data_IF_213372920265
#
_entry.id   IF_213372920265
#
_cell.length_a   1.000
_cell.length_b   1.000
_cell.length_c   1.000
_cell.angle_alpha   90.00
_cell.angle_beta   90.00
_cell.angle_gamma   90.00
#
_symmetry.space_group_name_H-M   'P 1'
#
loop_
_entity.id
_entity.type
_entity.pdbx_description
1 polymer ?
#
# COMPACT_ATOMS: atom_id res chain seq x y z
N UNK A 1 61.05 -69.76 -49.82
CA UNK A 1 59.86 -69.43 -49.33
C UNK A 1 59.67 -68.52 -48.79
N UNK A 2 59.20 -67.65 -50.20
CA UNK A 2 58.97 -66.24 -49.61
C UNK A 2 57.66 -66.42 -49.59
N UNK A 3 56.34 -65.82 -48.49
CA UNK A 3 55.31 -65.66 -48.18
C UNK A 3 54.83 -64.44 -48.27
N UNK A 4 54.10 -64.17 -49.36
CA UNK A 4 53.60 -63.01 -50.05
C UNK A 4 52.33 -62.56 -48.80
N UNK A 5 52.50 -61.07 -48.12
CA UNK A 5 51.89 -60.10 -47.20
C UNK A 5 50.33 -59.65 -47.92
N UNK A 6 49.14 -59.79 -48.13
CA UNK A 6 48.61 -58.82 -48.70
C UNK A 6 48.52 -57.33 -48.28
N UNK A 7 48.17 -56.35 -49.35
CA UNK A 7 48.16 -54.93 -49.26
C UNK A 7 47.06 -54.44 -48.07
N UNK A 8 47.09 -54.01 -47.07
CA UNK A 8 46.57 -53.47 -45.90
C UNK A 8 45.66 -52.32 -46.79
N UNK A 9 43.80 -51.78 -46.64
CA UNK A 9 43.21 -51.19 -46.96
C UNK A 9 43.61 -49.98 -46.80
N UNK A 10 43.39 -49.01 -47.51
CA UNK A 10 43.78 -47.16 -47.24
C UNK A 10 43.04 -47.24 -46.73
N UNK A 11 44.02 -46.29 -44.86
CA UNK A 11 42.67 -45.58 -43.90
C UNK A 11 42.90 -44.35 -45.01
N UNK A 12 40.99 -44.34 -44.96
CA UNK A 12 40.72 -42.96 -45.21
C UNK A 12 40.64 -42.20 -43.67
N UNK A 13 41.61 -41.03 -44.42
CA UNK A 13 41.33 -39.88 -43.34
C UNK A 13 40.38 -39.23 -43.19
N UNK A 14 39.52 -39.51 -42.23
CA UNK A 14 38.26 -38.99 -41.82
C UNK A 14 38.63 -37.35 -42.16
N UNK A 15 38.82 -36.21 -42.86
CA UNK A 15 38.75 -35.09 -42.59
C UNK A 15 37.62 -34.36 -41.44
N UNK A 16 38.36 -34.29 -40.38
CA UNK A 16 37.56 -33.69 -39.48
C UNK A 16 37.07 -32.39 -39.88
N UNK A 17 35.15 -32.19 -39.75
CA UNK A 17 34.79 -31.35 -40.20
C UNK A 17 34.93 -30.38 -39.49
N UNK A 18 35.34 -29.01 -39.93
CA UNK A 18 35.87 -27.85 -39.58
C UNK A 18 34.88 -27.22 -38.86
N UNK A 19 34.91 -26.72 -37.16
CA UNK A 19 34.26 -26.42 -36.23
C UNK A 19 32.94 -25.55 -37.04
N UNK A 20 31.59 -26.31 -37.25
CA UNK A 20 30.43 -25.25 -37.63
C UNK A 20 30.70 -23.86 -36.93
N UNK A 21 31.28 -22.79 -37.60
CA UNK A 21 30.49 -21.65 -37.22
C UNK A 21 29.06 -21.45 -37.10
N UNK A 22 29.13 -21.54 -35.42
CA UNK A 22 26.91 -21.68 -35.41
C UNK A 22 26.85 -19.98 -35.66
N UNK A 23 25.77 -20.21 -36.56
CA UNK A 23 24.88 -18.97 -36.97
C UNK A 23 24.55 -18.30 -36.65
N UNK A 24 24.26 -16.84 -36.65
CA UNK A 24 24.05 -15.65 -35.81
C UNK A 24 22.47 -16.11 -35.26
N UNK A 25 21.61 -16.72 -35.70
CA UNK A 25 20.62 -17.29 -34.95
C UNK A 25 20.72 -18.48 -33.99
N UNK A 26 21.36 -19.21 -34.10
CA UNK A 26 22.35 -19.99 -33.48
C UNK A 26 22.62 -19.41 -31.84
N UNK A 27 23.26 -18.02 -31.75
CA UNK A 27 24.07 -18.35 -30.89
C UNK A 27 22.62 -16.68 -29.94
N UNK A 28 21.85 -16.45 -30.99
CA UNK A 28 20.76 -15.40 -30.08
C UNK A 28 20.05 -16.44 -29.52
N UNK A 29 19.63 -17.91 -30.39
CA UNK A 29 18.84 -18.67 -29.05
C UNK A 29 19.33 -18.94 -28.38
N UNK A 30 20.72 -19.43 -28.07
CA UNK A 30 21.38 -19.51 -27.15
C UNK A 30 21.38 -18.59 -25.89
N UNK A 31 21.63 -17.65 -26.47
CA UNK A 31 21.63 -16.03 -25.13
C UNK A 31 20.46 -15.82 -24.66
N UNK A 32 19.10 -16.48 -25.02
CA UNK A 32 17.96 -16.14 -24.86
C UNK A 32 17.90 -17.40 -24.03
N UNK A 33 18.27 -18.69 -24.29
CA UNK A 33 18.67 -19.93 -23.59
C UNK A 33 18.77 -19.66 -21.82
N UNK A 34 20.25 -19.14 -22.47
CA UNK A 34 21.19 -18.83 -21.08
C UNK A 34 20.09 -17.99 -19.94
N UNK A 35 19.07 -16.38 -20.48
CA UNK A 35 19.13 -15.63 -19.80
C UNK A 35 17.42 -16.19 -19.45
N UNK A 36 17.08 -16.62 -19.94
CA UNK A 36 15.85 -18.04 -19.16
C UNK A 36 16.23 -18.78 -18.04
N UNK A 37 17.12 -19.81 -18.36
CA UNK A 37 17.87 -20.66 -17.52
C UNK A 37 18.49 -19.41 -16.27
N UNK A 38 17.84 -18.19 -15.89
CA UNK A 38 18.75 -17.49 -15.15
C UNK A 38 20.47 -17.11 -15.08
N UNK A 39 21.12 -17.85 -16.21
CA UNK A 39 22.53 -17.51 -16.05
C UNK A 39 22.67 -16.15 -16.88
N UNK A 40 22.48 -15.38 -16.15
CA UNK A 40 22.05 -13.70 -16.60
C UNK A 40 23.54 -13.31 -17.02
N UNK A 41 24.76 -13.70 -16.39
CA UNK A 41 25.78 -12.80 -16.66
C UNK A 41 26.63 -13.47 -17.95
N UNK A 42 26.16 -15.10 -18.59
CA UNK A 42 26.51 -15.26 -19.43
C UNK A 42 25.60 -15.42 -20.67
N UNK A 43 24.73 -14.46 -20.08
CA UNK A 43 23.84 -14.14 -21.55
C UNK A 43 24.48 -12.83 -21.93
N UNK A 44 24.50 -11.70 -20.84
CA UNK A 44 25.05 -10.84 -21.47
C UNK A 44 26.04 -10.85 -22.07
N UNK A 45 27.19 -11.66 -21.82
CA UNK A 45 28.46 -11.90 -22.60
C UNK A 45 28.35 -12.75 -24.54
N UNK A 46 27.18 -13.85 -24.26
CA UNK A 46 26.41 -13.77 -25.38
C UNK A 46 26.26 -12.73 -26.13
N UNK A 47 25.29 -12.08 -25.62
CA UNK A 47 24.22 -10.60 -26.25
C UNK A 47 25.65 -9.69 -26.52
N UNK A 48 26.45 -9.80 -26.21
CA UNK A 48 27.85 -8.70 -26.17
C UNK A 48 28.50 -9.02 -27.81
N UNK A 49 28.75 -10.45 -27.77
CA UNK A 49 29.06 -10.95 -28.78
C UNK A 49 28.41 -10.91 -30.42
N UNK A 50 27.24 -10.82 -29.79
CA UNK A 50 26.44 -10.61 -31.16
C UNK A 50 26.56 -9.10 -31.62
N UNK A 51 25.94 -8.23 -30.83
CA UNK A 51 26.23 -6.71 -30.46
C UNK A 51 27.54 -6.55 -31.44
N UNK A 52 28.55 -6.95 -31.26
CA UNK A 52 29.49 -6.76 -31.73
C UNK A 52 29.70 -7.26 -33.44
N UNK A 53 29.12 -8.06 -33.38
CA UNK A 53 28.90 -8.16 -34.96
C UNK A 53 27.43 -7.58 -35.64
N UNK A 54 26.19 -7.40 -34.94
CA UNK A 54 25.32 -6.02 -35.57
C UNK A 54 24.68 -5.24 -34.49
N UNK A 55 25.63 -3.58 -34.22
CA UNK A 55 25.22 -3.27 -33.21
C UNK A 55 23.67 -3.07 -32.88
N UNK A 56 23.15 -2.70 -34.35
CA UNK A 56 21.34 -2.29 -34.00
C UNK A 56 20.36 -3.32 -34.33
N UNK A 57 21.15 -3.98 -33.56
CA UNK A 57 20.10 -5.62 -33.71
C UNK A 57 19.05 -5.44 -33.00
N UNK A 58 18.03 -5.40 -32.73
CA UNK A 58 17.13 -4.86 -32.27
C UNK A 58 16.10 -6.32 -31.37
N UNK A 59 16.16 -7.38 -31.70
CA UNK A 59 16.00 -8.68 -30.75
C UNK A 59 17.00 -8.68 -29.73
N UNK A 60 18.61 -8.49 -30.21
CA UNK A 60 19.53 -8.27 -29.46
C UNK A 60 19.45 -7.76 -28.06
N UNK A 61 19.57 -5.90 -28.71
CA UNK A 61 19.15 -5.08 -27.70
C UNK A 61 17.91 -5.47 -27.09
N UNK A 62 16.78 -6.04 -27.25
CA UNK A 62 15.65 -6.06 -26.67
C UNK A 62 16.41 -7.16 -25.46
N UNK A 63 16.59 -8.27 -26.09
CA UNK A 63 17.37 -9.18 -25.00
C UNK A 63 18.61 -8.51 -23.55
N UNK A 64 19.13 -8.44 -24.13
CA UNK A 64 20.05 -7.72 -23.26
C UNK A 64 19.97 -6.69 -22.30
N UNK A 65 18.83 -5.77 -23.08
CA UNK A 65 17.81 -4.89 -21.80
C UNK A 65 17.24 -5.28 -20.88
N UNK A 66 16.20 -6.55 -20.97
CA UNK A 66 15.73 -7.23 -20.49
C UNK A 66 16.74 -7.83 -19.06
N UNK A 67 18.04 -8.40 -19.79
CA UNK A 67 18.45 -9.06 -18.65
C UNK A 67 18.94 -8.13 -17.85
N UNK A 68 19.14 -6.83 -18.42
CA UNK A 68 19.91 -5.86 -17.75
C UNK A 68 19.32 -5.65 -16.53
N UNK A 69 17.85 -5.16 -16.48
CA UNK A 69 16.64 -5.12 -16.00
C UNK A 69 16.32 -5.90 -14.78
N UNK A 70 16.77 -7.29 -14.90
CA UNK A 70 16.42 -8.04 -14.24
C UNK A 70 17.61 -8.52 -13.16
N UNK A 71 19.35 -7.74 -13.19
CA UNK A 71 19.60 -7.41 -13.03
C UNK A 71 19.90 -6.16 -12.00
N UNK A 72 18.89 -5.54 -12.10
CA UNK A 72 19.26 -3.78 -11.42
C UNK A 72 19.86 -3.16 -12.00
N UNK A 73 20.36 -3.30 -13.04
CA UNK A 73 20.73 -2.32 -14.05
C UNK A 73 20.91 -1.48 -14.97
N UNK A 74 19.70 -0.38 -14.44
CA UNK A 74 18.42 0.40 -14.77
C UNK A 74 19.29 1.07 -16.29
N UNK A 75 20.56 1.62 -15.78
CA UNK A 75 20.93 2.33 -17.31
C UNK A 75 21.24 2.20 -18.06
N UNK A 76 22.00 0.83 -18.02
CA UNK A 76 22.12 -0.36 -18.94
C UNK A 76 20.57 -0.72 -19.56
N UNK A 77 20.05 -1.04 -19.33
CA UNK A 77 18.65 -1.81 -19.71
C UNK A 77 17.95 -0.37 -20.68
N UNK A 78 17.70 0.72 -20.03
CA UNK A 78 17.95 2.40 -20.60
C UNK A 78 17.95 2.65 -21.81
N UNK A 79 19.24 2.20 -21.91
CA UNK A 79 20.25 2.18 -23.09
C UNK A 79 19.37 1.40 -24.21
N UNK A 80 19.92 0.20 -23.86
CA UNK A 80 19.69 -0.67 -25.15
C UNK A 80 18.24 -0.93 -25.50
N UNK A 81 17.44 -0.73 -24.03
CA UNK A 81 15.76 -1.07 -24.55
C UNK A 81 15.47 0.67 -25.65
N UNK A 82 15.93 1.66 -25.08
CA UNK A 82 15.57 2.97 -26.02
C UNK A 82 15.90 3.02 -27.57
N UNK A 83 16.98 1.88 -27.24
CA UNK A 83 18.05 2.54 -28.72
C UNK A 83 17.39 1.41 -29.67
N UNK A 84 16.67 0.30 -29.16
CA UNK A 84 15.55 -1.11 -29.78
C UNK A 84 14.32 0.17 -30.23
N UNK A 85 13.45 0.51 -29.06
CA UNK A 85 12.48 1.76 -29.66
C UNK A 85 12.94 2.60 -30.11
N UNK A 86 13.86 3.12 -30.64
CA UNK A 86 14.23 3.80 -31.57
C UNK A 86 14.68 3.55 -33.12
N UNK A 87 15.39 2.22 -32.90
CA UNK A 87 15.04 1.55 -34.27
C UNK A 87 13.87 0.63 -34.60
N UNK A 88 13.03 0.10 -33.94
CA UNK A 88 12.06 -0.41 -34.31
C UNK A 88 10.56 0.46 -33.47
N UNK A 89 10.10 1.27 -33.94
CA UNK A 89 9.14 2.45 -33.31
C UNK A 89 7.70 1.03 -32.96
N UNK A 90 7.52 0.37 -33.96
CA UNK A 90 6.46 -0.59 -33.91
C UNK A 90 6.84 -2.15 -33.81
N UNK A 91 7.37 -2.11 -32.61
CA UNK A 91 7.87 -3.17 -31.83
C UNK A 91 7.26 -3.46 -30.35
N UNK A 92 6.55 -4.14 -30.62
CA UNK A 92 5.25 -4.10 -29.37
C UNK A 92 5.93 -4.27 -27.54
N UNK A 93 7.02 -5.16 -28.12
CA UNK A 93 8.02 -5.54 -26.97
C UNK A 93 8.73 -5.19 -26.39
N UNK A 94 9.14 -4.40 -27.10
CA UNK A 94 10.52 -3.06 -26.47
C UNK A 94 9.47 -2.15 -25.66
N UNK A 95 8.01 -1.59 -26.43
CA UNK A 95 7.23 -1.01 -25.26
C UNK A 95 6.82 -1.63 -23.93
N UNK A 96 6.82 -2.50 -24.08
CA UNK A 96 6.64 -3.30 -22.83
C UNK A 96 7.70 -4.03 -21.85
N UNK A 97 8.59 -4.03 -22.63
CA UNK A 97 9.84 -4.03 -21.71
C UNK A 97 10.21 -2.54 -21.00
N UNK A 98 10.40 -2.02 -21.88
CA UNK A 98 10.62 -0.66 -21.18
C UNK A 98 9.19 0.15 -20.11
N UNK A 99 8.95 -0.31 -20.17
CA UNK A 99 7.05 -0.18 -19.03
C UNK A 99 7.53 -1.05 -17.85
N UNK A 100 7.76 -2.08 -18.02
CA UNK A 100 8.44 -3.25 -17.16
C UNK A 100 9.83 -2.66 -16.31
N UNK A 101 10.53 -2.18 -17.45
CA UNK A 101 12.01 -1.42 -16.63
C UNK A 101 11.24 -0.26 -15.46
N UNK A 102 10.68 0.69 -16.43
CA UNK A 102 10.53 1.37 -15.76
C UNK A 102 9.89 1.55 -14.36
N UNK A 103 8.64 0.42 -14.31
CA UNK A 103 8.34 0.26 -13.35
C UNK A 103 9.00 -0.28 -12.43
N UNK A 104 9.77 -1.38 -12.27
CA UNK A 104 10.19 -1.87 -11.61
C UNK A 104 11.82 -0.91 -11.13
N UNK A 105 12.19 0.04 -12.02
CA UNK A 105 12.89 0.98 -11.56
C UNK A 105 12.73 2.19 -10.44
N UNK A 106 11.06 2.47 -10.18
CA UNK A 106 10.46 3.12 -9.51
C UNK A 106 10.41 4.76 -9.96
N UNK A 107 9.96 4.82 -11.59
CA UNK A 107 10.06 5.55 -12.58
C UNK A 107 8.72 5.47 -13.20
N UNK A 108 7.57 5.93 -12.69
CA UNK A 108 6.01 5.40 -13.12
C UNK A 108 5.76 6.27 -14.28
N UNK A 109 5.93 7.53 -14.31
CA UNK A 109 5.50 8.59 -15.12
C UNK A 109 6.05 8.17 -16.76
N UNK A 110 7.38 7.18 -16.72
CA UNK A 110 8.24 6.94 -17.76
C UNK A 110 7.40 5.78 -18.17
N UNK A 111 7.04 5.00 -16.82
CA UNK A 111 6.32 3.56 -17.67
C UNK A 111 5.00 3.73 -17.89
N UNK A 112 4.25 4.62 -17.90
CA UNK A 112 2.59 5.29 -18.25
C UNK A 112 3.14 5.79 -19.83
N UNK A 113 3.83 6.32 -20.23
CA UNK A 113 4.04 6.42 -21.51
C UNK A 113 4.48 5.37 -22.31
N UNK A 114 5.61 4.73 -21.70
CA UNK A 114 6.07 3.25 -22.48
C UNK A 114 4.85 2.28 -22.91
N UNK A 115 4.23 2.28 -21.84
CA UNK A 115 2.68 1.78 -21.72
C UNK A 115 1.56 2.08 -23.03
N UNK A 116 1.48 3.32 -23.12
CA UNK A 116 1.15 4.31 -23.79
C UNK A 116 1.24 3.98 -25.21
N UNK A 117 2.55 4.11 -25.17
CA UNK A 117 2.99 3.24 -26.71
C UNK A 117 2.43 2.12 -27.14
N UNK A 118 2.76 1.24 -26.07
CA UNK A 118 2.06 -0.22 -26.37
C UNK A 118 0.87 -0.63 -26.81
N UNK A 119 -0.56 0.27 -25.66
CA UNK A 119 -1.42 0.14 -26.15
C UNK A 119 -1.95 0.98 -27.29
N UNK A 120 -1.44 1.86 -28.18
CA UNK A 120 -1.44 2.41 -29.64
C UNK A 120 -0.70 1.64 -30.74
N UNK A 121 -0.09 0.43 -30.57
CA UNK A 121 0.10 -0.93 -31.31
C UNK A 121 -0.65 -1.66 -31.08
N UNK A 122 -1.66 -1.83 -29.70
CA UNK A 122 -1.94 -3.39 -29.66
C UNK A 122 -2.86 -2.38 -29.02
N UNK A 123 -4.11 -1.75 -29.19
CA UNK A 123 -5.08 -1.12 -28.37
C UNK A 123 -5.77 -2.50 -28.00
N UNK A 124 -6.48 -3.77 -28.43
CA UNK A 124 -7.32 -4.47 -27.68
C UNK A 124 -6.81 -5.13 -26.83
N UNK A 125 -5.06 -5.23 -26.16
CA UNK A 125 -4.66 -6.18 -25.35
C UNK A 125 -5.00 -5.61 -24.09
N UNK A 126 -5.73 -6.53 -23.17
CA UNK A 126 -6.22 -5.85 -21.74
C UNK A 126 -4.94 -6.03 -20.84
N UNK A 127 -4.03 -6.72 -20.84
CA UNK A 127 -2.73 -6.89 -20.32
C UNK A 127 -2.14 -5.33 -20.56
N UNK A 128 -1.88 -4.60 -21.29
CA UNK A 128 -1.16 -3.69 -21.30
C UNK A 128 -2.13 -2.57 -20.62
N UNK A 129 -3.10 -2.45 -20.96
CA UNK A 129 -4.29 -1.96 -20.29
C UNK A 129 -3.96 -1.91 -18.88
N UNK A 130 -3.91 -2.84 -18.16
CA UNK A 130 -3.72 -3.12 -16.44
C UNK A 130 -2.39 -2.83 -16.23
N UNK A 131 -1.34 -2.51 -17.31
CA UNK A 131 -0.08 -2.41 -16.76
C UNK A 131 -0.04 -1.14 -17.00
N UNK A 132 -0.78 -0.65 -17.70
CA UNK A 132 -0.79 1.21 -17.91
C UNK A 132 -1.32 1.56 -16.54
N UNK A 133 -2.64 1.00 -16.33
CA UNK A 133 -3.28 1.38 -14.57
C UNK A 133 -2.88 1.12 -13.69
N UNK A 134 -1.42 0.19 -13.91
CA UNK A 134 -0.90 0.01 -12.34
C UNK A 134 0.48 1.28 -12.27
N UNK A 135 1.02 1.58 -13.66
CA UNK A 135 1.98 2.61 -13.42
C UNK A 135 1.39 4.31 -13.33
N UNK A 136 0.16 4.28 -13.86
CA UNK A 136 -1.03 5.53 -13.45
C UNK A 136 -1.02 5.59 -12.06
N UNK A 137 -1.08 4.47 -11.38
CA UNK A 137 -1.56 4.46 -9.91
C UNK A 137 -0.36 4.65 -9.11
N UNK A 138 0.84 3.86 -9.25
CA UNK A 138 2.04 4.35 -8.86
C UNK A 138 2.43 5.42 -9.21
N UNK A 139 2.51 6.66 -10.17
CA UNK A 139 2.28 8.03 -10.20
C UNK A 139 1.39 9.12 -9.54
N UNK A 140 0.48 7.69 -9.01
CA UNK A 140 -0.99 8.66 -8.31
C UNK A 140 -1.71 9.49 -8.72
N UNK A 141 -1.90 8.71 -10.44
CA UNK A 141 -2.98 9.42 -11.25
C UNK A 141 -4.26 8.46 -11.29
N UNK A 142 -5.14 8.17 -10.04
CA UNK A 142 -5.85 7.08 -9.85
C UNK A 142 -7.34 7.58 -10.65
N UNK A 143 -7.66 8.63 -10.79
CA UNK A 143 -8.70 8.66 -11.68
C UNK A 143 -8.51 7.68 -13.78
N UNK A 144 -7.13 8.26 -13.97
CA UNK A 144 -6.78 7.66 -15.21
C UNK A 144 -6.52 6.07 -14.91
N UNK A 145 -6.19 5.74 -13.70
CA UNK A 145 -5.71 4.16 -13.42
C UNK A 145 -7.41 3.58 -13.60
N UNK A 146 -8.55 4.48 -13.02
CA UNK A 146 -9.31 3.84 -13.05
C UNK A 146 -10.11 3.59 -13.97
N UNK A 147 -9.91 4.58 -15.05
CA UNK A 147 -10.44 4.74 -16.64
C UNK A 147 -9.98 3.03 -17.01
N UNK A 148 -8.36 3.10 -17.25
CA UNK A 148 -7.75 1.87 -17.39
C UNK A 148 -8.13 0.40 -16.96
N UNK A 149 -8.46 0.34 -15.84
CA UNK A 149 -9.47 -0.74 -14.96
C UNK A 149 -10.64 -0.55 -15.75
N UNK A 150 -10.91 0.19 -15.80
CA UNK A 150 -12.79 -0.19 -16.33
C UNK A 150 -12.55 -0.30 -18.40
N UNK A 151 -11.73 -0.18 -18.60
CA UNK A 151 -11.33 -0.12 -20.11
C UNK A 151 -10.96 -1.68 -20.01
N UNK A 152 -10.00 -2.27 -19.21
CA UNK A 152 -9.31 -3.72 -19.23
C UNK A 152 -10.61 -4.59 -18.73
N UNK A 153 -11.20 -4.60 -18.27
CA UNK A 153 -12.43 -5.11 -17.93
C UNK A 153 -13.44 -5.53 -18.71
N UNK A 154 -13.73 -4.08 -19.65
CA UNK A 154 -14.29 -4.22 -21.36
C UNK A 154 -13.83 -4.88 -21.98
N UNK A 155 -11.88 -5.12 -21.82
CA UNK A 155 -11.40 -6.19 -22.89
C UNK A 155 -11.43 -7.42 -22.46
N UNK A 156 -11.87 -7.70 -20.98
CA UNK A 156 -12.04 -9.18 -21.06
C UNK A 156 -10.70 -9.31 -20.10
N UNK A 157 -9.67 -8.46 -19.20
CA UNK A 157 -8.80 -8.52 -18.53
C UNK A 157 -9.58 -9.57 -17.48
N UNK A 158 -8.80 -10.48 -16.92
CA UNK A 158 -8.40 -11.01 -15.91
C UNK A 158 -7.86 -11.89 -15.07
N UNK A 159 -7.48 -12.57 -13.85
CA UNK A 159 -6.17 -12.77 -13.02
C UNK A 159 -5.50 -12.12 -12.45
N UNK A 160 -4.61 -12.18 -11.39
CA UNK A 160 -3.74 -11.56 -10.34
C UNK A 160 -3.64 -10.40 -10.62
N UNK A 161 -3.11 -9.44 -11.72
CA UNK A 161 -2.58 -7.80 -12.21
C UNK A 161 -3.86 -7.50 -12.42
N UNK A 162 -4.82 -8.02 -12.92
CA UNK A 162 -5.70 -7.18 -12.75
C UNK A 162 -6.49 -7.18 -11.78
N UNK A 163 -6.81 -8.10 -11.08
CA UNK A 163 -7.61 -7.98 -9.43
C UNK A 163 -6.66 -7.15 -8.09
N UNK A 164 -5.01 -6.87 -8.84
CA UNK A 164 -5.17 -6.39 -7.75
C UNK A 164 -4.83 -4.91 -7.69
N UNK A 165 -5.13 -4.90 -9.14
CA UNK A 165 -5.00 -3.26 -9.34
C UNK A 165 -6.45 -2.74 -9.00
N UNK A 166 -7.33 -3.60 -9.05
CA UNK A 166 -8.74 -3.59 -8.89
C UNK A 166 -8.92 -3.26 -7.47
N UNK A 167 -8.19 -4.22 -6.42
CA UNK A 167 -8.15 -4.09 -4.93
C UNK A 167 -7.80 -2.44 -4.57
N UNK A 168 -6.70 -2.38 -5.42
CA UNK A 168 -6.12 -1.18 -4.96
C UNK A 168 -6.63 -0.09 -4.93
N UNK A 169 -7.58 0.18 -6.10
CA UNK A 169 -8.37 1.59 -6.64
C UNK A 169 -9.62 0.91 -6.25
N UNK A 170 -9.88 0.18 -4.88
CA UNK A 170 -11.43 0.22 -4.41
C UNK A 170 -10.71 0.48 -2.94
N UNK A 171 -11.92 1.93 -2.68
CA UNK A 171 -12.09 2.46 -1.45
C UNK A 171 -12.83 1.81 -0.01
N UNK A 172 -11.78 1.68 1.07
CA UNK A 172 -11.68 1.01 1.59
C UNK A 172 -11.46 1.58 3.46
N UNK A 173 -12.35 2.06 4.08
CA UNK A 173 -11.62 2.68 5.23
C UNK A 173 -11.03 1.65 6.16
N UNK A 174 -10.10 2.23 6.64
CA UNK A 174 -8.66 0.71 7.48
C UNK A 174 -9.02 -0.52 7.03
N UNK A 175 -8.66 -0.46 5.78
CA UNK A 175 -8.72 -1.92 4.97
C UNK A 175 -7.24 -2.39 5.26
N UNK A 176 -6.26 -2.77 5.55
CA UNK A 176 -4.94 -3.47 5.54
C UNK A 176 -4.82 -3.56 4.06
N UNK A 177 -5.60 -4.08 3.51
CA UNK A 177 -5.53 -5.17 2.26
C UNK A 177 -4.91 -3.83 1.17
N UNK A 178 -5.05 -2.65 1.05
CA UNK A 178 -4.90 -1.72 0.09
C UNK A 178 -3.61 -1.36 0.11
N UNK A 179 -2.88 -1.38 1.85
CA UNK A 179 -1.55 -1.54 1.62
C UNK A 179 -0.41 -2.62 1.12
N UNK A 180 -1.20 -3.62 1.18
CA UNK A 180 -0.34 -5.16 0.57
C UNK A 180 -0.79 -5.09 -1.07
N UNK A 181 -1.85 -4.67 -1.78
CA UNK A 181 -2.51 -4.37 -2.49
C UNK A 181 -1.66 -3.85 -3.64
N UNK A 182 -0.75 -2.82 -2.76
CA UNK A 182 -0.03 -1.89 -3.27
C UNK A 182 1.48 -2.61 -3.07
N UNK A 183 2.31 -3.43 -2.63
CA UNK A 183 3.19 -3.63 -2.58
C UNK A 183 3.86 -3.12 -1.45
N UNK A 184 3.56 -2.90 -0.22
CA UNK A 184 4.18 -2.85 1.27
C UNK A 184 3.53 -3.50 1.85
N UNK A 185 4.54 -3.65 3.01
CA UNK A 185 4.47 -4.89 3.69
C UNK A 185 4.79 -4.29 5.05
N UNK A 186 5.46 -3.39 5.29
CA UNK A 186 5.63 -2.21 6.23
C UNK A 186 4.95 -0.58 6.43
N UNK A 187 4.64 -0.51 7.32
CA UNK A 187 3.98 0.65 7.62
C UNK A 187 4.97 1.78 9.26
N UNK A 188 5.49 3.14 8.81
CA UNK A 188 5.97 3.69 10.16
C UNK A 188 5.33 4.72 10.30
N UNK A 189 4.56 5.45 11.32
CA UNK A 189 4.53 6.97 11.83
C UNK A 189 4.88 7.30 13.09
N UNK A 190 4.84 9.26 13.02
CA UNK A 190 4.80 9.40 13.84
C UNK A 190 4.05 10.53 13.76
N UNK A 191 3.61 10.77 14.97
CA UNK A 191 2.64 11.99 14.99
C UNK A 191 3.30 13.09 16.74
N UNK A 192 2.64 14.11 15.94
CA UNK A 192 2.14 15.24 17.74
C UNK A 192 1.28 15.87 17.50
N UNK A 193 0.68 16.08 18.72
CA UNK A 193 -0.21 16.98 19.24
C UNK A 193 -0.29 17.86 20.18
N UNK A 194 -1.03 19.39 19.92
CA UNK A 194 -0.92 20.15 20.99
C UNK A 194 -2.89 20.04 21.32
N UNK A 195 -2.36 20.18 22.29
CA UNK A 195 -3.99 20.93 22.89
C UNK A 195 -3.79 21.96 23.68
N UNK A 196 -4.45 23.00 23.41
CA UNK A 196 -4.89 24.45 24.26
C UNK A 196 -6.46 24.19 25.24
N UNK A 197 -6.25 23.69 26.27
CA UNK A 197 -7.36 23.19 27.25
C UNK A 197 -8.33 24.25 27.84
N UNK A 198 -7.92 25.61 27.39
CA UNK A 198 -9.14 27.29 27.68
C UNK A 198 -8.42 27.56 29.01
N UNK A 199 -8.06 26.73 29.66
CA UNK A 199 -7.53 26.78 31.02
C UNK A 199 -6.07 26.16 31.34
N UNK A 200 -5.49 27.18 31.49
CA UNK A 200 -4.03 26.20 32.50
C UNK A 200 -3.28 25.90 30.94
N UNK A 201 -1.93 25.39 31.45
CA UNK A 201 -0.74 24.89 30.56
C UNK A 201 -1.56 24.00 29.21
N UNK A 202 -0.78 24.67 28.15
CA UNK A 202 -0.96 23.48 26.88
C UNK A 202 -0.57 22.44 27.01
N UNK A 203 -1.02 20.96 26.34
CA UNK A 203 -0.97 19.72 26.41
C UNK A 203 -0.38 19.08 25.10
N UNK A 204 1.03 18.36 25.38
CA UNK A 204 1.19 17.98 24.26
C UNK A 204 1.11 16.38 24.13
N UNK A 205 1.06 15.25 23.03
CA UNK A 205 1.02 14.17 22.89
C UNK A 205 1.59 13.95 21.72
N UNK A 206 2.31 12.58 21.94
CA UNK A 206 3.69 12.05 21.06
C UNK A 206 3.10 10.74 20.31
N UNK A 207 3.02 9.81 19.43
CA UNK A 207 2.77 8.76 19.37
C UNK A 207 3.85 8.22 17.75
N UNK A 208 4.49 7.09 18.15
CA UNK A 208 5.69 6.57 16.90
C UNK A 208 4.97 5.33 17.04
N UNK A 209 4.48 4.78 15.60
CA UNK A 209 3.86 3.24 15.54
C UNK A 209 5.11 2.46 14.11
N UNK A 210 4.81 1.31 14.28
CA UNK A 210 5.27 0.78 13.00
C UNK A 210 4.38 -0.48 13.07
N UNK A 211 4.22 -0.92 12.12
CA UNK A 211 2.83 -2.09 11.38
C UNK A 211 3.59 -2.62 10.25
N UNK A 212 3.03 -4.13 10.85
CA UNK A 212 3.92 -4.66 9.73
C UNK A 212 2.37 -5.44 8.85
N UNK A 213 1.88 -6.01 7.74
CA UNK A 213 1.23 -6.09 6.94
C UNK A 213 1.02 -7.43 6.50
N UNK A 214 -0.16 -8.26 6.47
CA UNK A 214 0.44 -9.73 5.47
C UNK A 214 -1.03 -10.07 5.70
N UNK A 215 -0.85 -11.01 4.35
CA UNK A 215 -2.15 -12.01 3.37
C UNK A 215 -3.54 -11.79 4.59
N UNK A 216 -3.10 -11.79 5.74
CA UNK A 216 -4.53 -12.38 6.43
C UNK A 216 -5.07 -10.92 7.71
N UNK A 217 -4.18 -9.97 7.68
CA UNK A 217 -4.10 -8.43 7.95
C UNK A 217 -3.25 -8.33 8.49
N UNK A 218 -3.08 -7.36 9.85
CA UNK A 218 -1.46 -6.76 10.13
C UNK A 218 -1.77 -6.41 11.73
N UNK A 219 -0.34 -6.38 12.26
CA UNK A 219 0.29 -5.78 13.26
C UNK A 219 0.89 -4.57 13.87
N UNK A 220 0.64 -4.09 14.60
CA UNK A 220 1.25 -2.69 14.86
C UNK A 220 1.49 -2.61 16.46
N UNK A 221 2.72 -2.17 16.46
CA UNK A 221 3.24 -1.66 17.55
C UNK A 221 3.60 -0.36 17.57
N UNK A 222 2.81 0.64 18.91
CA UNK A 222 2.79 2.12 19.23
C UNK A 222 3.75 2.29 20.77
N UNK A 223 4.04 3.51 20.79
CA UNK A 223 4.58 3.71 21.66
C UNK A 223 3.91 5.52 21.69
N UNK A 224 3.29 5.72 22.49
CA UNK A 224 2.61 6.90 23.17
C UNK A 224 3.56 7.57 24.66
N UNK A 225 3.05 8.91 24.13
CA UNK A 225 4.08 9.96 25.46
C UNK A 225 2.70 11.22 25.20
N UNK A 226 2.31 11.26 26.57
CA UNK A 226 1.45 12.54 27.21
C UNK A 226 2.10 13.59 28.11
N UNK A 227 1.86 14.91 27.58
CA UNK A 227 2.16 15.41 28.96
C UNK A 227 0.80 16.62 28.91
N UNK A 228 0.34 16.53 30.01
CA UNK A 228 -0.67 16.95 30.42
C UNK A 228 -0.85 17.94 32.07
N UNK A 229 -1.97 18.41 32.24
CA UNK A 229 -1.51 18.92 33.56
C UNK A 229 -0.37 19.15 34.46
N UNK A 230 0.86 19.84 34.27
CA UNK A 230 2.10 19.26 34.61
C UNK A 230 2.77 18.00 34.98
N UNK A 231 2.07 17.19 34.28
CA UNK A 231 2.53 15.64 34.72
C UNK A 231 2.56 14.79 33.06
N UNK A 232 3.71 14.13 32.88
CA UNK A 232 3.97 13.32 31.72
C UNK A 232 3.95 11.99 32.45
N UNK A 233 3.58 10.86 31.04
CA UNK A 233 2.99 9.84 31.00
C UNK A 233 3.74 8.82 29.46
N UNK A 234 3.89 7.24 29.76
CA UNK A 234 4.15 6.74 28.68
C UNK A 234 3.54 5.77 28.66
N UNK A 235 2.55 4.95 27.23
CA UNK A 235 2.57 4.10 27.12
C UNK A 235 3.02 3.42 25.85
N UNK A 236 2.29 1.87 25.78
CA UNK A 236 2.83 1.17 24.82
C UNK A 236 1.53 0.24 24.67
N UNK A 237 1.27 0.16 22.75
CA UNK A 237 0.34 -0.68 22.42
C UNK A 237 0.58 -1.24 21.44
N UNK A 238 -0.30 -2.74 21.57
CA UNK A 238 0.38 -3.84 20.26
C UNK A 238 -1.60 -3.52 19.97
N UNK A 239 -1.89 -3.50 18.49
CA UNK A 239 -2.76 -3.30 17.66
C UNK A 239 -2.95 -4.36 16.29
N UNK A 240 -3.69 -5.14 16.05
CA UNK A 240 -4.06 -6.09 15.00
C UNK A 240 -5.19 -5.78 14.58
N UNK A 241 -5.39 -5.78 13.32
CA UNK A 241 -6.69 -6.35 12.28
C UNK A 241 -6.53 -7.43 11.88
N UNK A 242 -7.58 -8.99 11.85
CA UNK A 242 -6.83 -9.71 11.73
C UNK A 242 -8.90 -10.53 10.77
N UNK A 243 -8.52 -10.72 9.41
CA UNK A 243 -9.63 -11.41 8.23
C UNK A 243 -9.94 -12.46 9.04
N UNK A 244 -10.82 -12.84 9.53
CA UNK A 244 -11.75 -13.47 9.97
C UNK A 244 -12.82 -14.86 8.77
N UNK A 245 -13.62 -14.17 8.33
CA UNK A 245 -14.21 -14.47 6.98
C UNK A 245 -14.47 -13.73 5.95
N UNK A 246 -15.13 -13.79 4.83
CA UNK A 246 -15.43 -13.15 3.67
C UNK A 246 -16.63 -12.02 4.29
N UNK A 247 -15.77 -10.68 4.03
CA UNK A 247 -16.26 -9.74 4.35
C UNK A 247 -16.28 -9.26 5.65
N UNK A 248 -15.61 -10.05 6.92
CA UNK A 248 -15.26 -9.89 7.76
C UNK A 248 -13.80 -9.70 8.31
N UNK A 249 -14.07 -8.90 9.39
CA UNK A 249 -12.44 -8.69 10.38
C UNK A 249 -12.68 -8.27 11.50
N UNK A 250 -11.68 -8.47 12.57
CA UNK A 250 -11.51 -7.87 13.73
C UNK A 250 -10.55 -6.50 13.95
N UNK A 251 -10.61 -5.70 14.72
CA UNK A 251 -9.81 -4.87 14.93
C UNK A 251 -9.52 -5.60 16.71
N UNK A 252 -8.25 -5.67 16.86
CA UNK A 252 -7.75 -6.25 18.31
C UNK A 252 -6.78 -5.38 18.86
N UNK A 253 -6.92 -4.53 20.18
CA UNK A 253 -6.23 -3.52 20.99
C UNK A 253 -5.69 -3.72 21.84
N UNK A 254 -4.67 -4.13 22.70
CA UNK A 254 -3.99 -3.84 23.85
C UNK A 254 -3.10 -2.86 24.13
N UNK A 255 -3.11 -1.83 25.50
CA UNK A 255 -2.30 -0.52 25.78
C UNK A 255 -1.95 -0.92 27.20
N UNK A 256 -0.99 -0.54 27.88
CA UNK A 256 -0.36 -0.40 28.97
C UNK A 256 0.15 0.77 29.09
N UNK A 257 -0.03 1.70 30.31
CA UNK A 257 0.48 2.39 31.08
C UNK A 257 1.18 2.21 31.69
N UNK A 258 2.52 2.12 32.16
CA UNK A 258 3.26 1.91 33.43
C UNK A 258 2.72 2.74 35.31
N UNK A 259 2.42 3.82 34.51
CA UNK A 259 2.61 4.31 35.36
C UNK A 259 1.45 4.73 35.84
N UNK A 260 0.19 4.83 34.79
CA UNK A 260 -1.58 5.20 34.99
C UNK A 260 -1.76 6.65 35.93
N UNK A 261 -0.64 7.71 35.30
CA UNK A 261 -1.07 8.91 35.14
C UNK A 261 -2.23 9.51 34.31
N UNK A 262 -1.77 9.68 33.08
CA UNK A 262 -2.20 10.30 31.80
C UNK A 262 -3.17 8.86 31.02
N UNK A 263 -2.84 7.58 31.10
CA UNK A 263 -3.26 6.36 29.95
C UNK A 263 -3.29 5.75 31.31
N UNK A 264 -4.59 4.62 30.89
CA UNK A 264 -5.03 3.56 31.80
C UNK A 264 -4.13 2.69 32.03
N UNK A 265 -3.76 2.22 33.19
CA UNK A 265 -2.71 0.95 33.57
C UNK A 265 -2.74 -0.26 32.52
N UNK A 266 -4.12 -0.63 32.18
CA UNK A 266 -4.40 -1.61 31.08
C UNK A 266 -5.47 -1.16 30.12
N UNK A 267 -5.84 -1.01 28.91
CA UNK A 267 -6.60 -0.77 28.00
C UNK A 267 -6.77 -1.69 27.25
N UNK A 268 -7.94 -2.23 26.75
CA UNK A 268 -8.05 -3.66 25.36
C UNK A 268 -9.48 -3.08 24.91
N UNK A 269 -9.65 -3.17 23.60
CA UNK A 269 -10.05 -3.14 22.49
C UNK A 269 -10.76 -4.45 21.74
N UNK A 270 -12.03 -4.54 21.41
CA UNK A 270 -11.95 -5.84 20.61
C UNK A 270 -13.15 -5.14 19.83
N UNK A 271 -13.22 -4.81 18.38
CA UNK A 271 -14.25 -4.54 17.08
C UNK A 271 -14.27 -5.59 15.88
N UNK A 272 -15.82 -6.13 15.81
CA UNK A 272 -15.66 -6.79 14.68
C UNK A 272 -16.74 -6.11 13.60
N UNK A 273 -16.22 -5.97 12.44
CA UNK A 273 -16.45 -5.67 10.97
C UNK A 273 -17.14 -6.68 10.66
N UNK A 274 -18.19 -6.50 10.35
CA UNK A 274 -18.91 -6.97 8.62
C UNK A 274 -19.81 -5.71 7.30
N UNK A 275 -19.02 -5.96 6.38
CA UNK A 275 -19.60 -5.56 5.22
C UNK A 275 -20.95 -6.56 4.58
N UNK A 276 -21.80 -5.82 4.60
CA UNK A 276 -22.89 -6.05 4.39
C UNK A 276 -23.68 -5.90 2.70
N UNK A 277 -22.62 -6.05 1.88
CA UNK A 277 -22.71 -5.70 0.69
C UNK A 277 -22.99 -4.23 0.13
N UNK A 278 -22.84 -4.27 -1.34
CA UNK A 278 -23.24 -2.46 -1.90
C UNK A 278 -22.26 -1.50 -1.10
N UNK A 279 -21.35 -1.58 -0.50
CA UNK A 279 -20.61 -0.27 0.09
C UNK A 279 -21.28 -0.15 2.07
N UNK A 280 -22.30 -1.26 2.41
CA UNK A 280 -22.66 -0.71 3.67
C UNK A 280 -21.46 -2.09 4.53
N UNK A 281 -21.36 -1.27 5.87
CA UNK A 281 -20.15 -2.03 6.90
C UNK A 281 -21.18 -1.82 8.17
N UNK A 282 -20.92 -2.67 8.74
CA UNK A 282 -21.21 -2.63 10.53
C UNK A 282 -20.54 -3.10 10.96
N UNK A 283 -20.03 -2.26 12.58
CA UNK A 283 -19.51 -2.96 13.52
C UNK A 283 -20.15 -2.68 14.78
N UNK A 284 -19.27 -3.69 15.70
CA UNK A 284 -19.78 -3.59 17.58
C UNK A 284 -18.39 -3.69 18.20
N UNK A 285 -18.00 -2.86 19.49
CA UNK A 285 -17.07 -2.57 19.50
C UNK A 285 -17.21 -3.15 21.07
N UNK A 286 -16.24 -3.55 21.90
CA UNK A 286 -15.79 -3.45 24.01
C UNK A 286 -14.13 -3.01 23.89
N UNK A 287 -15.06 -1.34 24.49
CA UNK A 287 -13.18 -1.42 24.73
C UNK A 287 -13.51 -1.18 26.27
N UNK A 288 -11.92 -1.52 26.89
CA UNK A 288 -12.21 -1.62 28.46
C UNK A 288 -11.04 -0.46 29.15
N UNK A 289 -11.03 -0.02 29.95
CA UNK A 289 -10.25 0.87 30.38
C UNK A 289 -10.10 0.62 31.50
N UNK A 290 -8.91 0.13 32.38
CA UNK A 290 -8.29 0.19 33.79
C UNK A 290 -7.53 1.20 34.31
N UNK A 291 -8.29 2.42 34.90
CA UNK A 291 -7.42 3.25 35.50
C UNK A 291 -7.41 3.09 37.12
N UNK A 292 -8.26 3.76 37.98
CA UNK A 292 -8.48 3.45 39.68
C UNK A 292 -9.52 2.66 39.67
N UNK A 293 -10.59 2.93 38.26
CA UNK A 293 -11.70 2.04 38.07
C UNK A 293 -11.85 1.59 36.67
N UNK A 294 -12.65 0.61 36.95
CA UNK A 294 -12.81 0.03 35.24
C UNK A 294 -14.01 0.84 34.28
N UNK A 295 -13.80 1.09 33.74
CA UNK A 295 -14.79 1.65 32.46
C UNK A 295 -14.68 0.86 31.25
N UNK A 296 -16.00 0.39 31.22
CA UNK A 296 -16.32 -0.24 29.66
C UNK A 296 -17.27 0.77 28.52
N UNK A 297 -16.69 0.44 27.30
CA UNK A 297 -17.42 1.61 25.93
C UNK A 297 -17.81 0.72 25.31
N UNK A 298 -19.09 0.35 25.05
CA UNK A 298 -19.53 -0.70 24.19
C UNK A 298 -20.37 0.32 22.71
N UNK A 299 -20.22 -0.03 21.60
CA UNK A 299 -19.77 0.99 20.59
C UNK A 299 -20.66 -0.29 19.26
N UNK A 300 -21.54 0.57 18.63
CA UNK A 300 -21.95 0.07 17.73
C UNK A 300 -22.24 1.22 16.12
N UNK A 301 -21.81 0.86 15.23
CA UNK A 301 -20.88 1.58 13.98
C UNK A 301 -21.79 1.24 12.83
N UNK A 302 -22.32 2.00 12.02
CA UNK A 302 -23.11 1.62 10.46
C UNK A 302 -21.96 2.61 9.52
N UNK A 303 -21.68 2.07 8.69
CA UNK A 303 -21.02 2.87 7.61
C UNK A 303 -21.24 2.44 6.42
N UNK A 304 -21.29 3.85 5.51
CA UNK A 304 -21.82 3.63 3.98
C UNK A 304 -20.58 4.19 3.49
N UNK A 305 -19.83 3.00 2.15
CA UNK A 305 -19.14 3.51 1.18
C UNK A 305 -19.98 3.81 -0.29
N UNK A 306 -19.48 5.25 -0.93
CA UNK A 306 -20.55 5.13 -2.04
C UNK A 306 -19.68 6.42 -2.55
N UNK A 307 -18.97 5.89 -3.98
CA UNK A 307 -18.43 6.76 -4.68
C UNK A 307 -16.76 7.24 -4.41
N UNK A 308 -16.54 8.44 -4.42
CA UNK A 308 -15.21 8.97 -3.21
C UNK A 308 -15.52 9.27 -1.65
N UNK A 309 -16.47 9.20 -1.48
CA UNK A 309 -17.47 9.03 -0.11
C UNK A 309 -17.47 8.04 0.76
N UNK A 310 -16.55 8.18 2.33
CA UNK A 310 -17.25 7.04 3.28
C UNK A 310 -18.20 8.13 4.33
N UNK A 311 -19.14 7.21 4.62
CA UNK A 311 -20.10 8.00 5.73
C UNK A 311 -20.05 7.03 6.88
N UNK A 312 -20.03 7.76 8.23
CA UNK A 312 -19.97 6.96 9.57
C UNK A 312 -21.01 7.26 10.66
N UNK A 313 -21.62 6.53 10.81
CA UNK A 313 -22.56 7.12 12.19
C UNK A 313 -22.20 5.67 13.35
N UNK A 314 -21.69 6.72 14.35
CA UNK A 314 -21.47 5.46 15.91
C UNK A 314 -22.53 5.91 16.72
N UNK A 315 -22.70 5.22 17.21
CA UNK A 315 -23.33 4.71 18.74
C UNK A 315 -22.28 4.52 19.76
N UNK A 316 -22.09 5.08 21.03
CA UNK A 316 -21.29 4.12 22.17
C UNK A 316 -21.94 4.35 23.87
N UNK A 317 -22.34 3.46 24.29
CA UNK A 317 -22.52 3.18 25.58
C UNK A 317 -21.05 3.65 26.69
N UNK A 318 -21.42 4.08 27.42
CA UNK A 318 -20.15 4.25 28.15
C UNK A 318 -20.72 3.58 30.12
N UNK A 319 -19.86 2.83 30.63
CA UNK A 319 -20.26 2.21 31.73
C UNK A 319 -18.82 2.37 33.09
N UNK A 320 -19.24 3.05 34.11
CA UNK A 320 -18.01 2.76 34.82
C UNK A 320 -18.91 2.97 35.85
N UNK A 321 -18.14 2.74 37.46
CA UNK A 321 -18.96 2.34 38.71
C UNK A 321 -19.74 3.63 38.80
N UNK A 322 -20.87 4.00 39.12
CA UNK A 322 -22.42 4.82 38.96
C UNK A 322 -21.84 5.18 38.30
N UNK A 323 -21.84 5.27 36.97
CA UNK A 323 -22.09 6.12 36.12
C UNK A 323 -22.35 5.94 35.01
N UNK A 324 -23.14 6.27 34.14
CA UNK A 324 -23.80 6.02 32.73
C UNK A 324 -23.71 6.96 31.92
N UNK A 325 -23.00 6.46 30.70
CA UNK A 325 -22.95 7.81 29.42
C UNK A 325 -23.10 7.47 27.76
N UNK A 326 -23.20 8.24 27.20
CA UNK A 326 -23.54 7.73 25.92
C UNK A 326 -23.00 8.86 25.25
N UNK A 327 -22.52 8.66 23.60
CA UNK A 327 -21.78 9.11 23.03
C UNK A 327 -22.44 9.13 21.18
N UNK A 328 -22.28 10.03 20.52
CA UNK A 328 -22.60 10.17 18.91
C UNK A 328 -21.48 10.75 17.94
N UNK A 329 -21.12 10.01 17.12
CA UNK A 329 -20.33 10.47 16.14
C UNK A 329 -21.08 10.30 14.90
N UNK A 330 -20.86 10.96 13.93
CA UNK A 330 -21.09 11.00 12.84
C UNK A 330 -19.62 11.54 12.21
N UNK A 331 -19.48 11.07 10.86
CA UNK A 331 -17.95 11.22 10.10
C UNK A 331 -18.12 11.11 8.58
N UNK A 332 -17.44 12.04 8.12
CA UNK A 332 -17.32 12.31 6.70
C UNK A 332 -16.05 11.74 5.87
N UNK A 333 -15.71 11.25 5.09
CA UNK A 333 -13.97 11.15 4.56
C UNK A 333 -14.83 11.49 3.40
N UNK A 334 -13.65 12.22 2.49
CA UNK A 334 -14.24 12.34 1.02
C UNK A 334 -12.47 12.09 0.32
N UNK A 335 -12.29 11.08 -0.59
CA UNK A 335 -11.22 10.99 -1.36
C UNK A 335 -10.85 11.21 -2.89
N UNK A 336 -10.75 12.70 -2.02
CA UNK A 336 -10.03 13.96 -3.15
C UNK A 336 -9.53 13.54 -4.40
N UNK A 337 -8.44 12.81 -4.57
CA UNK A 337 -7.23 12.15 -5.54
C UNK A 337 -8.01 10.39 -6.05
N UNK A 338 -9.31 10.25 -5.54
CA UNK A 338 -9.93 8.66 -5.76
C UNK A 338 -9.09 7.44 -5.49
N UNK A 339 -7.67 7.70 -4.60
CA UNK A 339 -7.33 6.87 -3.45
C UNK A 339 -7.49 6.69 -2.70
N UNK A 340 -7.22 5.21 -1.72
CA UNK A 340 -8.13 5.18 -0.16
C UNK A 340 -6.73 5.87 1.01
N UNK A 341 -6.00 6.45 0.35
CA UNK A 341 -4.68 6.74 0.30
C UNK A 341 -4.48 8.48 1.40
N UNK A 342 -5.58 9.32 -0.05
CA UNK A 342 -5.67 10.34 0.38
C UNK A 342 -6.99 11.15 0.17
N UNK A 343 -7.10 11.84 1.60
CA UNK A 343 -8.70 12.53 1.59
C UNK A 343 -8.64 13.22 2.80
N UNK A 344 -9.44 14.64 2.70
CA UNK A 344 -10.63 15.14 3.81
C UNK A 344 -11.40 14.55 4.40
N UNK A 345 -11.11 14.18 6.09
CA UNK A 345 -12.34 13.75 7.32
C UNK A 345 -12.88 15.40 7.70
N UNK A 346 -14.11 14.91 7.86
CA UNK A 346 -15.04 15.92 8.67
C UNK A 346 -15.44 14.78 10.13
N UNK A 347 -16.00 15.95 11.25
CA UNK A 347 -16.33 14.59 12.14
C UNK A 347 -16.99 15.63 12.69
N UNK A 348 -18.65 15.19 13.57
CA UNK A 348 -19.44 15.99 14.77
C UNK A 348 -19.20 15.19 15.37
N UNK A 349 -19.47 15.29 16.68
CA UNK A 349 -19.89 14.09 18.09
C UNK A 349 -20.52 15.39 18.82
N UNK A 350 -21.53 13.97 20.02
CA UNK A 350 -22.32 14.63 20.92
C UNK A 350 -22.17 13.41 21.96
N UNK A 351 -22.35 14.29 23.13
CA UNK A 351 -21.92 12.98 24.58
C UNK A 351 -23.33 13.78 25.54
N UNK A 352 -23.61 12.74 26.17
CA UNK A 352 -23.88 12.52 27.63
C UNK A 352 -22.83 11.94 28.77
N UNK A 353 -22.79 12.34 30.08
CA UNK A 353 -22.69 11.98 30.92
C UNK A 353 -23.27 11.89 32.24
N UNK A 354 -23.69 10.99 33.11
CA UNK A 354 -23.82 11.27 34.14
C UNK A 354 -22.96 11.88 35.69
N UNK A 355 -23.20 13.07 36.23
CA UNK A 355 -22.24 13.99 36.80
C UNK A 355 -21.98 13.06 38.15
N UNK A 356 -20.78 12.29 38.46
CA UNK A 356 -20.71 11.83 39.81
C UNK A 356 -20.71 12.50 40.85
N UNK A 357 -19.92 13.64 41.18
CA UNK A 357 -20.27 15.00 41.73
C UNK A 357 -21.65 15.91 42.28
N UNK A 358 -22.78 15.57 41.54
CA UNK A 358 -24.02 15.82 41.67
C UNK A 358 -24.46 15.14 42.39
N UNK A 359 -24.85 15.84 43.78
CA UNK A 359 -25.91 15.38 44.58
C UNK A 359 -27.61 15.49 44.38
N UNK A 360 -27.48 16.09 42.78
CA UNK A 360 -28.77 16.03 42.56
C UNK A 360 -29.13 15.17 40.81
N UNK A 361 -28.13 14.07 40.97
CA UNK A 361 -28.19 13.34 39.24
C UNK A 361 -28.14 14.97 38.44
N UNK A 362 -27.20 15.26 38.37
CA UNK A 362 -26.86 16.36 37.02
C UNK A 362 -26.24 15.07 36.32
N UNK A 363 -26.55 15.89 34.93
CA UNK A 363 -26.01 15.69 33.61
C UNK A 363 -24.70 16.42 32.69
N UNK A 364 -23.92 15.64 32.63
CA UNK A 364 -22.72 16.62 31.88
C UNK A 364 -23.09 16.59 30.14
N UNK A 365 -23.23 17.62 29.09
CA UNK A 365 -23.38 17.47 27.65
C UNK A 365 -21.61 17.73 27.25
N UNK A 366 -21.74 17.11 26.24
CA UNK A 366 -20.36 16.91 25.70
C UNK A 366 -20.66 17.50 24.33
N UNK A 367 -19.78 18.15 23.21
CA UNK A 367 -20.04 18.14 21.56
C UNK A 367 -18.60 18.60 21.44
N UNK A 368 -18.48 18.53 20.10
CA UNK A 368 -17.26 18.94 19.31
C UNK A 368 -17.50 18.44 17.93
N UNK A 369 -16.38 18.41 17.51
CA UNK A 369 -15.87 18.55 16.16
C UNK A 369 -14.82 18.53 15.70
N UNK A 370 -14.11 17.81 14.21
CA UNK A 370 -12.73 17.97 14.05
C UNK A 370 -13.03 17.92 12.30
N UNK A 371 -11.44 18.09 11.61
CA UNK A 371 -11.48 18.06 10.44
C UNK A 371 -9.94 17.36 10.28
N UNK A 372 -9.53 16.46 9.31
CA UNK A 372 -8.00 15.88 9.03
C UNK A 372 -8.19 15.80 7.42
N UNK A 373 -6.90 16.53 6.97
CA UNK A 373 -6.13 16.32 5.52
C UNK A 373 -4.96 15.13 5.71
N UNK A 374 -5.50 14.14 4.89
CA UNK A 374 -4.70 12.98 4.88
C UNK A 374 -3.71 13.33 3.01
N UNK A 375 -2.31 13.28 3.10
CA UNK A 375 -2.35 13.42 1.19
C UNK A 375 -0.83 11.88 1.85
N UNK A 376 -0.96 11.12 0.44
CA UNK A 376 0.45 10.55 0.26
C UNK A 376 0.72 11.51 -1.14
N UNK A 377 1.87 12.19 -0.53
CA UNK A 377 2.66 12.97 -1.71
C UNK A 377 3.61 12.23 -2.42
N UNK A 378 3.77 11.22 -2.25
CA UNK A 378 4.83 9.81 -3.22
C UNK A 378 3.92 8.30 -2.41
N UNK A 379 3.92 7.41 -3.25
CA UNK A 379 3.23 5.82 -3.20
C UNK A 379 3.97 5.62 -1.35
N UNK A 380 5.34 6.13 -1.01
CA UNK A 380 6.01 5.83 0.20
C UNK A 380 5.52 6.63 1.17
N UNK A 381 5.49 8.06 0.94
CA UNK A 381 5.66 9.40 2.05
C UNK A 381 4.11 9.58 2.08
N UNK A 382 3.62 9.92 3.16
CA UNK A 382 2.19 10.42 3.09
C UNK A 382 2.45 11.19 4.70
N UNK A 383 1.20 12.41 4.78
CA UNK A 383 1.52 13.38 5.77
C UNK A 383 0.06 13.57 6.22
N UNK A 384 -0.12 13.53 7.78
CA UNK A 384 -1.80 14.32 7.88
C UNK A 384 -1.39 15.13 8.74
N UNK A 385 -2.45 16.44 8.68
CA UNK A 385 -2.90 17.15 9.54
C UNK A 385 -4.37 17.86 10.28
N UNK A 386 -4.66 17.91 11.44
CA UNK A 386 -5.92 17.82 11.43
C UNK A 386 -6.15 18.58 12.88
N UNK A 387 -7.45 19.21 13.08
CA UNK A 387 -7.50 20.10 14.01
C UNK A 387 -9.34 19.53 14.91
N UNK A 388 -9.42 19.96 15.63
CA UNK A 388 -10.14 19.36 16.39
C UNK A 388 -11.19 20.85 17.35
N UNK A 389 -12.33 20.64 18.02
CA UNK A 389 -12.48 21.31 18.94
C UNK A 389 -13.86 20.55 20.30
N UNK A 390 -13.38 20.95 20.61
CA UNK A 390 -14.61 20.51 21.82
C UNK A 390 -15.21 21.07 22.96
N UNK A 391 -16.28 20.51 23.47
CA UNK A 391 -16.47 21.79 24.97
C UNK A 391 -17.49 20.80 25.52
N UNK A 392 -17.33 21.15 26.95
CA UNK A 392 -18.48 20.52 28.07
C UNK A 392 -19.15 21.65 28.40
N UNK A 393 -20.53 20.88 29.03
CA UNK A 393 -21.03 21.96 30.00
C UNK A 393 -20.60 22.47 31.50
N UNK A 394 -19.24 21.40 32.01
CA UNK A 394 -19.05 21.84 33.05
C UNK A 394 -17.36 21.87 32.71
N UNK A 395 -16.63 22.01 31.60
CA UNK A 395 -15.35 22.42 31.33
C UNK A 395 -14.86 23.47 30.27
N UNK A 396 -13.78 23.87 30.51
CA UNK A 396 -13.52 25.26 29.39
C UNK A 396 -13.57 24.21 28.05
N UNK A 397 -13.69 25.27 26.90
CA UNK A 397 -13.19 24.79 25.35
C UNK A 397 -12.16 24.48 25.22
N UNK A 398 -11.50 23.30 24.42
CA UNK A 398 -10.99 22.64 24.07
C UNK A 398 -10.15 23.02 22.79
N UNK A 399 -9.11 23.26 22.26
CA UNK A 399 -8.68 23.20 20.63
C UNK A 399 -7.42 22.43 20.69
N UNK A 400 -7.09 21.58 19.43
CA UNK A 400 -6.18 20.86 19.19
C UNK A 400 -6.24 20.73 17.91
N UNK A 401 -4.58 20.70 17.42
CA UNK A 401 -3.86 20.22 16.64
C UNK A 401 -3.17 19.48 16.57
N UNK A 402 -3.10 18.41 15.18
CA UNK A 402 -2.27 17.17 14.97
C UNK A 402 -1.41 17.33 13.65
N UNK A 403 -0.09 16.51 13.89
CA UNK A 403 0.56 16.57 12.78
C UNK A 403 0.95 15.33 12.45
N UNK A 404 1.05 14.16 11.72
CA UNK A 404 1.40 12.97 11.52
C UNK A 404 2.51 12.90 10.28
N UNK A 405 3.39 12.65 10.01
CA UNK A 405 4.05 11.72 9.04
C UNK A 405 3.87 10.30 8.81
N UNK A 406 4.02 10.18 7.50
CA UNK A 406 4.10 8.58 7.29
C UNK A 406 4.69 7.82 6.53
N UNK A 407 5.78 6.80 6.70
CA UNK A 407 5.94 6.27 5.86
C UNK A 407 6.10 4.66 5.35
N UNK A 408 5.79 4.05 4.57
CA UNK A 408 5.81 2.52 3.74
C UNK A 408 6.70 2.22 3.18
N UNK A 409 7.34 0.81 3.01
CA UNK A 409 7.91 0.07 2.08
C UNK A 409 7.49 -1.17 1.90
#
# INVERSE_FOLDING_TARGET
>A
MYVDLPPQPDQQVQVQAAPTTTSFDDQYVRARQLANDGQRELALAAYDVLLARSPGNVDVLLGRGIVYARLDRWREAEADLTAAAKASPGYADVWSALGNMYQWSDQPDKAVDAYTHLIALQSDNPDAVVARGRALRAAGRNEEARADLERARALGASGAAFDALAAALTIRAGNPDATIAAGYTWAASASAGWTDPGNGPRWNDQTLSLRHYTPRGSLGFETLRAHRFGEQDYAWALDAYVDLWKGAYANLRYQRGPASRLFPANAGRAELYQGLGNGWEVSVSDDVLGFAGRVNIYGATLAKYTGDFYLQWRHQNIVSAGSHGSGERLLGRWYYLGDADSYAELSINSGRSDDPLSLVGGQTRSGGGGFAWVRYWTPRWGTRVGGSFSRASNASNQRAVTFSLYRRW
#
